data_IF_994534790586
#
_entry.id   IF_994534790586
#
_cell.length_a   1.000
_cell.length_b   1.000
_cell.length_c   1.000
_cell.angle_alpha   90.00
_cell.angle_beta   90.00
_cell.angle_gamma   90.00
#
_symmetry.space_group_name_H-M   'P 1'
#
loop_
_entity.id
_entity.type
_entity.pdbx_description
1 polymer ?
#
# COMPACT_ATOMS: atom_id res chain seq x y z
N UNK A 1 -34.95 -44.40 4.29
CA UNK A 1 -35.21 -43.45 5.20
C UNK A 1 -34.40 -42.54 5.22
N UNK A 2 -34.31 -41.65 5.12
CA UNK A 2 -34.94 -39.83 5.19
C UNK A 2 -34.93 -40.17 6.78
N UNK A 3 -34.49 -39.09 7.59
CA UNK A 3 -34.56 -38.54 8.58
C UNK A 3 -34.27 -37.30 8.55
N UNK A 4 -34.89 -35.96 7.82
CA UNK A 4 -34.47 -34.88 7.97
C UNK A 4 -34.83 -34.10 9.29
N UNK A 5 -33.82 -33.50 10.19
CA UNK A 5 -34.11 -32.93 11.36
C UNK A 5 -33.63 -31.12 10.75
N UNK A 6 -34.27 -30.35 10.43
CA UNK A 6 -34.05 -29.36 10.28
C UNK A 6 -33.78 -28.56 11.69
N UNK A 7 -32.50 -28.17 11.90
CA UNK A 7 -32.65 -27.21 13.42
C UNK A 7 -32.23 -25.79 13.05
N UNK A 8 -32.94 -24.90 12.67
CA UNK A 8 -32.17 -23.46 12.61
C UNK A 8 -32.26 -22.91 14.06
N UNK A 9 -30.66 -22.39 13.93
CA UNK A 9 -30.61 -21.42 15.13
C UNK A 9 -29.30 -21.08 15.23
N UNK A 10 -29.00 -20.21 15.39
CA UNK A 10 -27.46 -19.77 15.97
C UNK A 10 -26.71 -18.57 15.16
N UNK A 11 -26.80 -17.02 14.76
CA UNK A 11 -26.12 -15.83 14.90
C UNK A 11 -24.34 -16.35 15.20
N UNK A 12 -23.88 -15.94 14.15
CA UNK A 12 -22.38 -16.17 14.38
C UNK A 12 -22.59 -14.78 13.82
N UNK A 13 -22.84 -13.36 13.90
CA UNK A 13 -22.03 -12.17 13.97
C UNK A 13 -20.52 -12.00 14.42
N UNK A 14 -20.02 -12.66 13.62
CA UNK A 14 -18.60 -12.28 13.52
C UNK A 14 -18.67 -10.92 12.24
N UNK A 15 -19.00 -9.41 12.93
CA UNK A 15 -18.41 -8.39 12.95
C UNK A 15 -17.13 -8.11 13.90
N UNK A 16 -16.40 -8.93 12.65
CA UNK A 16 -14.96 -8.62 12.87
C UNK A 16 -14.91 -7.03 13.36
N UNK A 17 -14.14 -6.84 14.49
CA UNK A 17 -13.77 -4.91 14.96
C UNK A 17 -12.92 -4.90 13.70
N UNK A 18 -13.43 -3.94 12.70
CA UNK A 18 -12.26 -2.93 12.06
C UNK A 18 -11.55 -2.03 13.25
N UNK A 19 -10.58 -2.75 13.36
CA UNK A 19 -9.59 -1.95 13.72
C UNK A 19 -8.87 -1.59 12.36
N UNK A 20 -9.61 -0.49 12.02
CA UNK A 20 -8.49 0.49 11.12
C UNK A 20 -7.12 -0.04 11.21
N UNK A 21 -6.50 -1.21 10.79
CA UNK A 21 -5.04 -1.20 11.42
C UNK A 21 -4.41 -0.67 10.10
N UNK A 22 -4.51 0.43 9.49
CA UNK A 22 -3.80 0.84 8.03
C UNK A 22 -2.49 0.48 7.88
N UNK A 23 -2.63 -0.68 6.67
CA UNK A 23 -1.57 -1.94 6.78
C UNK A 23 -0.55 -1.30 5.60
N UNK A 24 0.35 -1.24 6.39
CA UNK A 24 1.32 -0.32 5.76
C UNK A 24 2.10 -1.27 4.61
N UNK A 25 2.30 -0.95 3.14
CA UNK A 25 2.32 -1.91 2.43
C UNK A 25 3.94 -2.04 2.04
N UNK A 26 4.29 -3.39 1.32
CA UNK A 26 5.48 -3.93 1.44
C UNK A 26 5.43 -3.88 0.01
N UNK A 27 6.95 -3.35 -0.14
CA UNK A 27 7.63 -3.12 -1.41
C UNK A 27 7.71 -4.34 -2.00
N UNK A 28 7.49 -4.58 -3.59
CA UNK A 28 8.06 -5.81 -4.18
C UNK A 28 9.46 -6.41 -4.10
N UNK A 29 9.30 -7.61 -3.56
CA UNK A 29 10.30 -8.32 -3.22
C UNK A 29 11.72 -8.21 -3.87
N UNK A 30 11.51 -8.25 -5.54
CA UNK A 30 12.38 -8.11 -6.35
C UNK A 30 12.32 -7.52 -7.29
N UNK A 31 12.97 -6.43 -7.79
CA UNK A 31 13.14 -5.51 -9.38
C UNK A 31 13.42 -6.31 -9.91
N UNK A 32 12.89 -6.54 -11.58
CA UNK A 32 13.71 -7.23 -12.57
C UNK A 32 15.30 -6.60 -13.08
N UNK A 33 16.40 -7.19 -12.96
CA UNK A 33 17.95 -6.61 -13.16
C UNK A 33 17.66 -6.21 -15.12
N UNK A 34 17.94 -4.96 -15.35
CA UNK A 34 17.93 -4.65 -16.82
C UNK A 34 19.16 -4.71 -17.51
N UNK A 35 20.15 -5.51 -17.18
CA UNK A 35 20.96 -5.93 -17.60
C UNK A 35 20.83 -7.88 -18.26
N UNK A 36 20.12 -8.55 -17.38
CA UNK A 36 20.06 -9.65 -17.77
C UNK A 36 18.01 -10.12 -17.90
N UNK A 37 17.19 -9.15 -17.36
CA UNK A 37 15.64 -9.45 -17.48
C UNK A 37 15.03 -9.59 -19.02
N UNK A 38 14.67 -10.31 -18.81
CA UNK A 38 13.40 -10.35 -20.37
C UNK A 38 12.27 -9.26 -20.47
N UNK A 39 11.58 -8.57 -21.80
CA UNK A 39 10.57 -7.70 -21.58
C UNK A 39 9.52 -7.90 -20.87
N UNK A 40 9.10 -9.88 -20.78
CA UNK A 40 8.68 -10.12 -19.98
C UNK A 40 8.19 -10.22 -18.59
N UNK A 41 9.37 -9.91 -18.07
CA UNK A 41 9.74 -9.48 -16.79
C UNK A 41 9.64 -7.78 -16.40
N UNK A 42 10.62 -7.56 -17.01
CA UNK A 42 10.47 -5.79 -17.36
C UNK A 42 8.94 -5.60 -17.23
N UNK A 43 8.01 -5.67 -18.05
CA UNK A 43 6.47 -5.52 -18.01
C UNK A 43 5.88 -6.29 -16.06
N UNK A 44 6.26 -7.37 -16.06
CA UNK A 44 5.69 -7.73 -14.68
C UNK A 44 6.13 -6.73 -13.57
N UNK A 45 7.72 -6.42 -13.43
CA UNK A 45 8.40 -5.05 -12.63
C UNK A 45 7.71 -4.34 -12.52
N UNK A 46 7.14 -3.45 -13.62
CA UNK A 46 5.97 -2.55 -13.86
C UNK A 46 4.93 -2.43 -13.30
N UNK A 47 4.44 -4.08 -13.43
CA UNK A 47 3.01 -3.94 -12.47
C UNK A 47 2.78 -3.86 -11.43
N UNK A 48 4.12 -5.24 -10.86
CA UNK A 48 4.10 -4.61 -9.62
C UNK A 48 4.69 -3.28 -8.67
N UNK A 49 5.20 -2.71 -9.41
CA UNK A 49 5.55 -1.27 -9.22
C UNK A 49 3.98 -0.15 -9.21
N UNK A 50 3.36 -0.36 -10.00
CA UNK A 50 1.89 0.49 -9.88
C UNK A 50 1.04 -0.19 -9.05
N UNK A 51 1.24 -1.79 -8.73
CA UNK A 51 0.26 -2.34 -7.64
C UNK A 51 1.04 -1.35 -6.42
N UNK A 52 2.18 -1.57 -6.32
CA UNK A 52 2.69 -1.10 -5.13
C UNK A 52 2.44 0.54 -4.53
N UNK A 53 2.43 1.19 -5.61
CA UNK A 53 1.93 2.21 -5.68
C UNK A 53 0.51 3.28 -5.06
N UNK A 54 -0.18 1.69 -6.05
CA UNK A 54 -1.70 1.92 -5.62
C UNK A 54 -2.00 1.59 -4.02
N UNK A 55 -1.09 0.47 -3.76
CA UNK A 55 -0.93 -0.09 -2.26
C UNK A 55 -0.70 1.14 -0.85
N UNK A 56 0.08 2.13 -1.39
CA UNK A 56 0.57 3.54 -1.06
C UNK A 56 -0.28 4.15 -0.54
N UNK A 57 -1.42 5.31 -2.46
CA UNK A 57 -1.86 5.45 -1.95
C UNK A 57 -2.96 5.56 -1.21
N UNK A 58 -3.77 3.64 -1.23
CA UNK A 58 -4.60 3.25 -0.43
C UNK A 58 -4.55 3.25 1.10
N UNK A 59 -3.19 3.03 1.72
CA UNK A 59 -2.33 3.52 3.19
C UNK A 59 -2.82 4.52 3.52
N UNK A 60 -2.13 5.56 2.52
CA UNK A 60 -2.18 7.27 2.88
C UNK A 60 -3.72 7.54 3.46
N UNK A 61 -4.28 7.43 2.73
CA UNK A 61 -5.60 7.54 2.18
C UNK A 61 -6.81 6.86 3.32
N UNK A 62 -5.94 5.90 4.39
CA UNK A 62 -6.19 5.13 5.14
C UNK A 62 -6.10 6.23 6.74
N UNK A 63 -4.44 6.52 6.43
CA UNK A 63 -3.99 6.95 7.59
C UNK A 63 -5.05 8.17 7.93
N UNK A 64 -5.35 8.55 6.86
CA UNK A 64 -6.10 10.16 6.96
C UNK A 64 -7.17 10.67 7.41
N UNK A 65 -8.22 9.41 7.20
CA UNK A 65 -9.33 8.80 7.86
C UNK A 65 -9.32 8.55 8.97
N UNK A 66 -7.97 7.46 9.64
CA UNK A 66 -7.82 7.31 11.06
C UNK A 66 -7.82 8.52 11.84
N UNK A 67 -6.44 9.78 11.56
CA UNK A 67 -6.80 11.03 12.31
C UNK A 67 -7.94 11.61 11.58
N UNK A 68 -8.62 12.27 10.95
CA UNK A 68 -9.95 12.39 11.07
C UNK A 68 -11.26 11.78 11.64
N UNK A 69 -11.07 11.01 11.79
CA UNK A 69 -11.84 10.14 12.71
C UNK A 69 -11.64 9.88 14.37
N UNK A 70 -10.27 10.01 14.87
CA UNK A 70 -9.31 10.25 15.73
C UNK A 70 -9.92 11.84 16.61
N UNK A 71 -9.48 12.59 15.31
CA UNK A 71 -10.26 14.19 16.01
C UNK A 71 -11.05 14.36 16.15
N UNK A 72 -12.50 13.97 15.05
CA UNK A 72 -13.62 14.37 15.20
C UNK A 72 -14.50 13.44 16.44
N UNK A 73 -14.04 12.41 17.07
CA UNK A 73 -14.17 11.73 18.31
C UNK A 73 -13.63 12.33 19.41
N UNK A 74 -12.74 13.60 19.37
CA UNK A 74 -12.28 13.83 20.78
C UNK A 74 -12.10 15.41 20.43
N UNK A 75 -13.05 16.22 19.57
CA UNK A 75 -13.35 17.68 18.97
C UNK A 75 -13.50 18.37 20.59
N UNK A 76 -14.73 17.92 21.31
CA UNK A 76 -14.31 19.11 22.52
C UNK A 76 -13.33 18.54 23.38
N UNK A 77 -12.73 17.79 23.48
CA UNK A 77 -11.46 17.77 24.52
C UNK A 77 -10.37 17.96 23.94
N UNK A 78 -10.21 18.09 22.48
CA UNK A 78 -8.65 18.24 21.96
C UNK A 78 -8.16 19.72 21.86
N UNK A 79 -7.10 19.57 22.56
CA UNK A 79 -6.14 20.85 22.72
C UNK A 79 -5.75 21.31 21.21
N UNK A 80 -5.46 22.79 20.61
CA UNK A 80 -4.97 22.69 19.79
C UNK A 80 -3.47 22.29 19.35
N UNK A 81 -2.80 22.10 20.47
CA UNK A 81 -1.24 21.62 20.42
C UNK A 81 -1.45 20.32 20.16
N UNK A 82 -2.12 19.18 20.92
CA UNK A 82 -2.59 17.50 20.76
C UNK A 82 -3.20 17.75 19.35
N UNK A 83 -3.99 18.57 18.82
CA UNK A 83 -4.13 17.92 17.38
C UNK A 83 -2.85 17.86 15.90
N UNK A 84 -2.31 19.38 16.66
CA UNK A 84 -1.02 19.92 15.29
C UNK A 84 -0.29 18.51 15.54
N UNK A 85 -0.29 17.89 16.68
CA UNK A 85 1.24 16.67 17.35
C UNK A 85 0.57 15.63 16.63
N UNK A 86 -1.17 15.72 16.44
CA UNK A 86 -1.60 14.13 16.23
C UNK A 86 -1.32 14.43 14.39
N UNK A 87 -1.51 15.51 13.42
CA UNK A 87 -1.35 16.28 12.26
C UNK A 87 -0.26 16.24 11.59
N UNK A 88 0.97 16.45 12.44
CA UNK A 88 2.35 16.01 12.57
C UNK A 88 2.78 14.43 12.21
N UNK A 89 2.41 13.60 13.47
CA UNK A 89 3.23 12.33 13.61
C UNK A 89 2.17 11.55 11.76
N UNK A 90 1.10 12.00 11.50
CA UNK A 90 0.38 11.51 10.06
C UNK A 90 1.17 11.86 9.14
N UNK A 91 1.27 13.31 9.31
CA UNK A 91 2.20 14.07 7.69
C UNK A 91 3.98 13.26 8.08
N UNK A 92 4.50 13.04 9.08
CA UNK A 92 6.06 12.18 8.89
C UNK A 92 5.44 10.75 8.43
N UNK A 93 4.54 10.33 8.57
CA UNK A 93 4.10 8.64 8.20
C UNK A 93 3.62 8.49 7.01
N UNK A 94 2.94 9.65 6.32
CA UNK A 94 2.66 9.80 5.06
C UNK A 94 3.92 10.58 4.10
N UNK A 95 4.56 11.14 4.49
CA UNK A 95 6.17 11.36 3.61
C UNK A 95 6.79 10.03 3.86
N UNK A 96 7.15 9.72 5.00
CA UNK A 96 7.92 8.57 4.45
C UNK A 96 7.39 7.07 3.75
N UNK A 97 5.79 6.97 3.54
CA UNK A 97 5.47 6.41 3.14
C UNK A 97 5.67 6.48 1.40
N UNK A 98 5.59 7.93 0.95
CA UNK A 98 5.79 8.43 -0.54
C UNK A 98 7.45 8.20 -0.83
N UNK A 99 8.31 8.36 0.40
CA UNK A 99 9.60 8.33 -0.09
C UNK A 99 10.10 7.37 -0.65
N UNK A 100 9.50 6.10 0.86
CA UNK A 100 9.61 4.68 0.01
C UNK A 100 9.34 4.04 -1.07
N UNK A 101 7.98 4.50 -1.46
CA UNK A 101 7.21 5.01 -2.81
C UNK A 101 8.71 5.16 -3.92
N UNK A 102 8.86 6.49 -3.93
CA UNK A 102 9.70 7.15 -4.60
C UNK A 102 10.98 6.56 -5.09
N UNK A 103 11.79 5.84 -3.42
CA UNK A 103 12.75 4.86 -3.99
C UNK A 103 12.94 4.00 -4.71
N UNK A 104 11.13 2.93 -4.65
CA UNK A 104 10.86 1.85 -5.37
C UNK A 104 10.58 2.32 -6.90
N UNK A 105 10.45 3.49 -7.26
CA UNK A 105 10.07 3.61 -8.90
C UNK A 105 11.82 4.17 -9.26
N UNK A 106 12.67 4.75 -8.51
CA UNK A 106 13.63 5.19 -8.92
C UNK A 106 14.64 4.23 -9.25
N UNK A 107 14.65 3.11 -8.54
CA UNK A 107 15.31 1.89 -8.91
C UNK A 107 14.64 0.82 -9.89
N UNK A 108 13.51 0.92 -9.93
CA UNK A 108 13.15 -0.05 -11.36
C UNK A 108 13.21 0.65 -12.51
N UNK A 109 13.16 2.59 -12.38
CA UNK A 109 13.12 3.52 -13.60
C UNK A 109 14.97 3.33 -13.97
N UNK A 110 15.86 2.76 -13.24
CA UNK A 110 17.19 2.33 -13.51
C UNK A 110 17.62 1.43 -14.50
N UNK A 111 16.88 0.08 -13.52
CA UNK A 111 16.71 -1.09 -14.51
C UNK A 111 15.99 -0.82 -16.07
N UNK A 112 14.92 0.37 -16.16
CA UNK A 112 14.60 0.22 -17.49
C UNK A 112 14.66 0.78 -17.87
N UNK A 113 16.47 2.05 -18.01
CA UNK A 113 16.88 2.73 -18.98
C UNK A 113 18.02 1.47 -18.92
N UNK A 114 18.39 0.67 -18.08
CA UNK A 114 19.95 -0.50 -18.57
C UNK A 114 19.03 -1.41 -19.42
N UNK A 115 17.81 -1.47 -19.29
CA UNK A 115 17.41 -2.69 -20.16
C UNK A 115 17.29 -2.33 -21.62
N UNK A 116 16.91 -0.77 -22.04
CA UNK A 116 16.25 0.05 -23.09
C UNK A 116 17.73 -0.21 -23.97
N UNK A 117 19.16 0.40 -22.95
CA UNK A 117 20.07 0.30 -23.37
C UNK A 117 20.90 -0.85 -23.72
N UNK A 118 20.82 -2.17 -23.44
CA UNK A 118 21.16 -3.46 -23.66
C UNK A 118 20.93 -3.68 -24.96
N UNK A 119 19.18 -3.52 -25.28
CA UNK A 119 18.04 -3.87 -26.01
C UNK A 119 18.59 -3.51 -27.20
N UNK A 120 18.49 -1.95 -27.82
CA UNK A 120 19.30 -1.21 -28.32
C UNK A 120 20.50 -1.88 -29.11
N UNK A 121 21.86 -1.67 -28.37
CA UNK A 121 22.74 -2.49 -28.91
C UNK A 121 22.65 -4.06 -29.61
N UNK A 122 21.37 -4.46 -28.99
CA UNK A 122 21.54 -6.00 -30.00
C UNK A 122 20.36 -6.04 -31.16
N UNK A 123 19.83 -4.72 -31.69
CA UNK A 123 19.56 -4.58 -32.41
C UNK A 123 20.42 -3.87 -33.91
N UNK A 124 21.27 -3.70 -33.40
CA UNK A 124 22.85 -3.37 -34.30
C UNK A 124 23.83 -4.54 -34.71
#
# INVERSE_FOLDING_TARGET
MKVLFAVALGAALTAGAAHAECPYPAAPDKLPDGTTATLEEMLAGQKAVKAYQKAIDDYVACIDKELEGAIAKSADKLKPEQKADMQHVEAQKHNAAIDQEQSVADRFNEQVKVFKARTAGQKN
#
